data_IF_230495163740
#
_entry.id   IF_230495163740
#
_cell.length_a   1.000
_cell.length_b   1.000
_cell.length_c   1.000
_cell.angle_alpha   90.00
_cell.angle_beta   90.00
_cell.angle_gamma   90.00
#
_symmetry.space_group_name_H-M   'P 1'
#
loop_
_entity.id
_entity.type
_entity.pdbx_description
1 polymer ?
#
# COMPACT_ATOMS: atom_id res chain seq x y z
N UNK A 1 -21.22 6.65 -27.52
CA UNK A 1 -19.94 6.93 -26.25
C UNK A 1 -20.14 5.60 -25.23
N UNK A 2 -19.09 4.63 -25.03
CA UNK A 2 -18.79 4.47 -24.31
C UNK A 2 -18.39 4.49 -22.68
N UNK A 3 -19.14 3.89 -21.77
CA UNK A 3 -18.81 4.42 -20.30
C UNK A 3 -17.07 4.42 -20.00
N UNK A 4 -16.58 5.65 -19.86
CA UNK A 4 -15.11 6.00 -19.79
C UNK A 4 -14.95 5.18 -18.22
N UNK A 5 -14.21 3.91 -18.28
CA UNK A 5 -13.93 3.43 -16.90
C UNK A 5 -13.15 4.39 -16.22
N UNK A 6 -13.81 5.49 -16.24
CA UNK A 6 -13.58 6.69 -14.70
C UNK A 6 -13.76 5.99 -13.50
N UNK A 7 -13.28 5.27 -12.87
CA UNK A 7 -13.42 4.64 -11.48
C UNK A 7 -12.10 4.58 -10.18
N UNK A 8 -11.02 4.52 -11.24
CA UNK A 8 -9.61 4.04 -10.61
C UNK A 8 -8.95 6.22 -10.03
N UNK A 9 -9.76 6.46 -9.36
CA UNK A 9 -9.04 7.86 -8.58
C UNK A 9 -8.72 7.79 -7.64
N UNK A 10 -8.12 6.82 -7.49
CA UNK A 10 -7.06 7.12 -6.11
C UNK A 10 -5.85 6.09 -6.12
N UNK A 11 -5.11 6.03 -5.73
CA UNK A 11 -3.56 5.58 -5.45
C UNK A 11 -2.91 5.20 -3.89
N UNK A 12 -3.17 4.21 -4.33
CA UNK A 12 -2.40 3.31 -2.94
C UNK A 12 -0.67 2.90 -2.79
N UNK A 13 0.15 3.57 -2.26
CA UNK A 13 1.66 3.53 -2.93
C UNK A 13 1.93 2.56 -1.40
N UNK A 14 3.16 2.13 -1.28
CA UNK A 14 3.26 1.52 0.04
C UNK A 14 4.82 1.32 0.00
N UNK A 15 5.60 2.11 0.80
CA UNK A 15 7.33 2.71 0.86
C UNK A 15 7.06 1.49 2.04
N UNK A 16 8.29 0.47 1.95
CA UNK A 16 9.24 -0.03 2.91
C UNK A 16 10.62 0.80 3.02
N UNK A 17 11.19 1.64 4.02
CA UNK A 17 12.02 2.58 4.56
C UNK A 17 13.15 2.16 4.41
N UNK A 18 13.60 0.69 4.45
CA UNK A 18 14.44 0.13 5.11
C UNK A 18 15.10 -0.49 3.63
N UNK A 19 14.45 -1.16 3.02
CA UNK A 19 14.48 -1.78 1.48
C UNK A 19 14.43 -1.05 0.45
N UNK A 20 13.52 0.41 0.84
CA UNK A 20 13.81 1.44 -0.41
C UNK A 20 12.48 0.88 -1.26
N UNK A 21 11.61 0.17 -1.02
CA UNK A 21 10.87 -0.24 -1.98
C UNK A 21 9.78 0.69 -1.89
N UNK A 22 9.10 0.81 -3.37
CA UNK A 22 7.77 0.86 -3.61
C UNK A 22 7.28 0.38 -4.48
N UNK A 23 5.50 0.09 -4.13
CA UNK A 23 4.85 -0.31 -5.20
C UNK A 23 3.33 0.62 -4.97
N UNK A 24 2.91 0.56 -6.35
CA UNK A 24 1.74 1.72 -6.35
C UNK A 24 0.62 0.81 -7.06
N UNK A 25 -0.53 1.42 -6.43
CA UNK A 25 -1.71 -0.12 -6.95
C UNK A 25 -2.85 1.03 -6.84
N UNK A 26 -3.28 1.46 -8.20
CA UNK A 26 -4.61 2.13 -8.56
C UNK A 26 -5.73 1.71 -7.93
N UNK A 27 -6.66 2.40 -7.43
CA UNK A 27 -7.91 1.85 -6.82
C UNK A 27 -9.10 2.92 -6.96
N UNK A 28 -10.39 1.83 -7.15
CA UNK A 28 -11.60 2.15 -7.87
C UNK A 28 -11.62 3.49 -7.02
N UNK A 29 -11.87 2.80 -5.45
CA UNK A 29 -12.63 3.53 -4.51
C UNK A 29 -11.71 3.29 -3.05
N UNK A 30 -11.28 4.59 -2.01
CA UNK A 30 -10.46 4.01 -0.87
C UNK A 30 -11.78 3.45 0.10
N UNK A 31 -11.82 2.36 0.31
CA UNK A 31 -12.14 1.21 1.32
C UNK A 31 -11.36 0.40 2.08
N UNK A 32 -11.36 0.47 3.41
CA UNK A 32 -10.39 -0.02 4.22
C UNK A 32 -10.28 -1.76 3.59
N UNK A 33 -11.18 -2.20 3.49
CA UNK A 33 -10.84 -3.73 2.26
C UNK A 33 -10.10 -3.40 1.10
N UNK A 34 -9.81 -2.57 0.56
CA UNK A 34 -9.13 -2.45 -0.28
C UNK A 34 -8.11 -2.21 -0.16
N UNK A 35 -7.42 -1.33 0.83
CA UNK A 35 -6.40 -1.29 1.66
C UNK A 35 -5.56 -2.25 2.59
N UNK A 36 -6.64 -2.93 2.62
CA UNK A 36 -6.22 -4.56 3.61
C UNK A 36 -6.25 -5.60 2.97
N UNK A 37 -6.79 -5.50 1.59
CA UNK A 37 -6.00 -6.84 0.53
C UNK A 37 -5.09 -6.43 -0.36
N UNK A 38 -4.51 -4.90 -0.27
CA UNK A 38 -3.39 -4.78 -0.49
C UNK A 38 -2.16 -5.05 0.16
N UNK A 39 -2.02 -4.28 1.40
CA UNK A 39 -1.62 -4.45 2.49
C UNK A 39 -0.73 -6.27 2.46
N UNK A 40 -2.25 -6.85 2.98
CA UNK A 40 -1.51 -8.68 2.86
C UNK A 40 -1.12 -8.80 1.58
N UNK A 41 -1.32 -8.96 0.74
CA UNK A 41 -0.81 -9.19 -0.63
C UNK A 41 0.86 -8.77 -1.61
N UNK A 42 0.81 -7.27 -0.67
CA UNK A 42 2.15 -6.66 -1.38
C UNK A 42 3.01 -6.68 0.20
N UNK A 43 2.26 -6.42 1.29
CA UNK A 43 3.40 -6.74 2.43
C UNK A 43 3.78 -7.86 2.95
N UNK A 44 2.24 -8.02 3.58
CA UNK A 44 2.19 -9.17 4.64
C UNK A 44 2.66 -10.73 3.48
N UNK A 45 2.24 -11.33 2.50
CA UNK A 45 2.61 -12.41 1.92
C UNK A 45 4.02 -12.29 1.14
N UNK A 46 4.67 -11.11 1.57
CA UNK A 46 6.15 -11.29 0.69
C UNK A 46 7.38 -10.69 2.08
N UNK A 47 6.86 -10.22 3.14
CA UNK A 47 7.73 -9.61 4.00
C UNK A 47 7.12 -10.34 5.67
N UNK A 48 6.12 -10.83 5.38
CA UNK A 48 5.68 -11.18 6.80
C UNK A 48 4.99 -9.73 7.57
N UNK A 49 4.46 -10.14 9.17
CA UNK A 49 4.07 -9.09 9.48
C UNK A 49 4.89 -7.90 9.77
N UNK A 50 4.32 -6.86 9.61
CA UNK A 50 5.24 -5.82 9.68
C UNK A 50 4.66 -5.73 11.10
N UNK A 51 5.66 -4.70 12.18
CA UNK A 51 5.63 -4.10 13.29
C UNK A 51 4.79 -3.13 13.54
N UNK A 52 5.21 -1.85 12.62
CA UNK A 52 4.16 -0.89 12.55
C UNK A 52 3.97 -0.36 11.01
N UNK A 53 2.48 0.16 11.09
CA UNK A 53 1.70 0.01 9.50
C UNK A 53 1.68 1.70 9.71
N UNK A 54 1.95 2.40 9.16
CA UNK A 54 1.21 4.24 9.15
C UNK A 54 0.63 4.33 7.74
N UNK A 55 -0.12 4.79 8.28
CA UNK A 55 -1.34 4.82 6.88
C UNK A 55 -1.80 6.66 6.46
N UNK A 56 -1.14 7.38 5.73
CA UNK A 56 -1.56 8.83 5.32
C UNK A 56 -2.34 9.05 4.00
N UNK A 57 -3.25 9.94 4.37
CA UNK A 57 -4.34 9.83 3.29
C UNK A 57 -3.89 11.33 2.72
N UNK A 58 -3.95 11.54 1.66
CA UNK A 58 -3.65 12.66 1.45
C UNK A 58 -5.00 13.18 0.12
N UNK A 59 -5.73 14.37 0.31
CA UNK A 59 -6.56 14.97 -0.14
C UNK A 59 -6.06 15.73 -1.17
N UNK A 60 -5.32 15.82 -2.64
CA UNK A 60 -4.95 16.37 -3.80
C UNK A 60 -6.25 16.70 -4.69
N UNK A 61 -7.34 17.69 -4.40
CA UNK A 61 -7.89 18.44 -5.25
C UNK A 61 -8.56 17.11 -6.32
N UNK A 62 -9.27 16.02 -5.96
CA UNK A 62 -10.10 14.72 -6.48
C UNK A 62 -9.44 13.54 -6.31
N UNK A 63 -8.07 13.89 -6.51
CA UNK A 63 -7.55 12.42 -6.35
C UNK A 63 -6.77 12.42 -4.82
N UNK A 64 -6.90 11.19 -4.29
CA UNK A 64 -6.41 10.60 -2.76
C UNK A 64 -5.03 9.76 -2.73
N UNK A 65 -4.32 10.09 -2.69
CA UNK A 65 -3.13 9.27 -2.16
C UNK A 65 -3.05 8.67 -0.85
N UNK A 66 -2.78 7.00 -0.67
CA UNK A 66 -2.91 6.47 0.03
C UNK A 66 -1.29 5.84 0.56
N UNK A 67 -0.77 6.80 1.41
CA UNK A 67 1.05 6.30 1.66
C UNK A 67 0.89 5.50 2.75
N UNK A 68 1.19 3.83 2.57
CA UNK A 68 1.88 3.14 3.41
C UNK A 68 2.69 2.43 3.62
N UNK A 69 3.23 3.38 5.36
CA UNK A 69 4.54 3.38 5.36
C UNK A 69 4.84 1.95 6.40
N UNK A 70 5.75 1.02 5.93
CA UNK A 70 6.36 -0.03 6.48
C UNK A 70 7.53 0.47 7.45
N UNK A 71 7.42 0.49 8.91
CA UNK A 71 8.51 0.64 9.51
C UNK A 71 9.12 -0.95 9.88
N UNK A 72 10.27 -1.00 10.29
CA UNK A 72 11.11 -2.08 10.05
C UNK A 72 10.63 -3.68 11.03
N UNK A 73 11.33 -4.47 10.01
CA UNK A 73 11.50 -5.85 10.75
C UNK A 73 12.97 -6.15 11.41
N UNK A 74 13.15 -5.71 12.62
CA UNK A 74 14.24 -5.66 13.18
C UNK A 74 15.43 -7.55 13.09
N UNK A 75 14.32 -8.00 12.66
CA UNK A 75 15.16 -9.58 12.15
C UNK A 75 14.90 -9.99 10.59
N UNK A 76 15.34 -9.76 9.46
CA UNK A 76 15.68 -10.26 8.20
C UNK A 76 16.64 -11.07 8.63
N UNK A 77 16.99 -11.73 9.53
CA UNK A 77 17.69 -12.69 9.32
C UNK A 77 17.32 -14.17 9.78
N UNK A 78 16.30 -14.37 9.65
CA UNK A 78 15.57 -15.85 9.69
C UNK A 78 14.82 -16.27 9.06
N UNK A 79 14.65 -15.98 8.16
CA UNK A 79 13.72 -16.46 7.12
C UNK A 79 14.02 -16.41 5.39
N UNK A 80 15.28 -16.51 5.13
CA UNK A 80 15.73 -16.95 4.05
C UNK A 80 16.80 -17.99 4.38
N UNK A 81 16.00 -19.09 4.07
CA UNK A 81 16.83 -20.83 4.39
C UNK A 81 16.86 -20.76 2.89
#
# INVERSE_FOLDING_TARGET
>A
IPPAKSQLKFLIVAIDYFTKWIEACPLAKITTENVQKFTWKSIICRFGIPHSLVTYRLTYGADAMILVEVGEMSHRCCFQQ
#
